data_IF_369698778621
#
_entry.id   IF_369698778621
#
_cell.length_a   1.000
_cell.length_b   1.000
_cell.length_c   1.000
_cell.angle_alpha   90.00
_cell.angle_beta   90.00
_cell.angle_gamma   90.00
#
_symmetry.space_group_name_H-M   'P 1'
#
loop_
_entity.id
_entity.type
_entity.pdbx_description
1 polymer ?
#
# COMPACT_ATOMS: atom_id res chain seq x y z
N UNK A 1 24.58 0.93 -1.35
CA UNK A 1 23.87 0.36 -0.12
C UNK A 1 23.12 -0.93 -1.27
N UNK A 2 23.54 -1.92 -1.17
CA UNK A 2 22.49 -2.79 -1.86
C UNK A 2 20.88 -3.09 -0.78
N UNK A 3 20.36 -3.73 -1.14
CA UNK A 3 18.74 -4.02 -0.62
C UNK A 3 19.52 -5.44 0.47
N UNK A 4 18.63 -5.12 1.61
CA UNK A 4 19.15 -5.78 3.02
C UNK A 4 18.83 -7.65 1.79
N UNK A 5 19.56 -8.53 2.68
CA UNK A 5 19.12 -9.92 2.15
C UNK A 5 18.55 -10.36 3.13
N UNK A 6 17.55 -11.19 3.18
CA UNK A 6 17.28 -11.83 3.99
C UNK A 6 17.80 -13.36 4.13
N UNK A 7 18.72 -13.54 5.22
CA UNK A 7 18.86 -14.60 5.14
C UNK A 7 18.33 -15.76 6.36
N UNK A 8 17.49 -17.09 5.94
CA UNK A 8 16.25 -17.68 6.65
C UNK A 8 17.52 -19.28 7.25
N UNK A 9 17.71 -18.84 7.97
CA UNK A 9 18.45 -20.42 8.82
C UNK A 9 17.80 -21.04 9.43
N UNK A 10 17.81 -22.38 9.73
CA UNK A 10 17.10 -23.36 10.29
C UNK A 10 18.33 -23.86 11.64
N UNK A 11 18.69 -23.62 11.81
CA UNK A 11 20.17 -23.60 12.69
C UNK A 11 20.22 -22.67 13.55
N UNK A 12 19.93 -22.32 15.03
CA UNK A 12 21.00 -21.53 15.70
C UNK A 12 22.07 -20.64 15.61
N UNK A 13 22.92 -20.03 14.81
CA UNK A 13 23.70 -19.53 14.04
C UNK A 13 24.06 -18.27 14.74
N UNK A 14 23.75 -17.55 15.76
CA UNK A 14 23.65 -16.60 16.43
C UNK A 14 25.14 -16.09 16.56
N UNK A 15 25.52 -17.37 17.79
CA UNK A 15 27.11 -17.44 17.96
C UNK A 15 28.05 -17.58 16.81
N UNK A 16 27.95 -18.49 15.86
CA UNK A 16 28.74 -18.84 14.83
C UNK A 16 29.08 -17.10 13.74
N UNK A 17 27.45 -16.40 14.22
CA UNK A 17 27.75 -15.21 13.40
C UNK A 17 28.36 -13.81 13.77
N UNK A 18 27.99 -14.17 15.27
CA UNK A 18 28.65 -13.06 15.95
C UNK A 18 30.01 -12.93 16.00
N UNK A 19 30.92 -14.54 16.00
CA UNK A 19 31.96 -14.69 15.84
C UNK A 19 32.89 -14.84 14.73
N UNK A 20 32.27 -14.93 13.84
CA UNK A 20 32.59 -14.04 12.43
C UNK A 20 32.48 -12.76 12.06
N UNK A 21 31.25 -11.86 12.57
CA UNK A 21 31.88 -10.78 12.36
C UNK A 21 32.73 -10.51 13.21
N UNK A 22 33.02 -10.66 14.19
CA UNK A 22 34.05 -10.56 15.15
C UNK A 22 35.19 -10.52 14.63
N UNK A 23 35.59 -11.22 13.78
CA UNK A 23 36.85 -11.48 13.19
C UNK A 23 37.24 -10.62 12.18
N UNK A 24 35.91 -10.01 11.21
CA UNK A 24 36.32 -9.56 10.29
C UNK A 24 36.11 -7.90 10.26
N UNK A 25 35.53 -7.77 11.69
CA UNK A 25 35.08 -5.93 11.89
C UNK A 25 36.43 -5.50 12.95
N UNK A 26 36.85 -4.45 12.17
CA UNK A 26 37.39 -3.08 13.41
C UNK A 26 36.29 -3.21 14.20
N UNK A 27 36.33 -2.86 15.50
CA UNK A 27 35.22 -2.73 16.56
C UNK A 27 34.64 -2.00 16.72
N UNK A 28 34.93 -0.75 16.14
CA UNK A 28 33.68 0.16 16.01
C UNK A 28 32.84 0.24 14.57
N UNK A 29 33.16 -1.28 14.21
CA UNK A 29 31.88 -1.44 13.09
C UNK A 29 30.99 -2.78 13.13
N UNK A 30 31.19 -3.50 13.97
CA UNK A 30 30.36 -4.50 14.28
C UNK A 30 29.11 -4.02 15.08
N UNK A 31 29.01 -2.60 15.41
CA UNK A 31 27.79 -1.67 15.58
C UNK A 31 26.53 -1.98 14.54
N UNK A 32 27.31 -1.39 13.21
CA UNK A 32 26.46 -1.30 12.18
C UNK A 32 25.77 -2.81 11.48
N UNK A 33 26.13 -3.63 12.23
CA UNK A 33 25.78 -4.69 11.36
C UNK A 33 24.73 -5.72 11.57
N UNK A 34 23.96 -5.48 13.10
CA UNK A 34 23.07 -5.95 14.01
C UNK A 34 21.36 -4.88 13.61
N UNK A 35 20.65 -5.16 13.04
CA UNK A 35 19.42 -4.79 12.91
C UNK A 35 18.71 -4.93 14.48
N UNK A 36 18.65 -3.90 15.03
CA UNK A 36 18.25 -4.03 16.77
C UNK A 36 16.96 -5.30 16.89
N UNK A 37 16.57 -5.11 18.24
CA UNK A 37 15.34 -6.59 18.50
C UNK A 37 14.36 -5.95 18.55
N UNK A 38 13.17 -6.54 17.98
CA UNK A 38 11.70 -6.00 17.92
C UNK A 38 11.15 -5.41 18.96
N UNK A 39 11.34 -5.74 20.61
CA UNK A 39 11.01 -4.75 21.61
C UNK A 39 11.78 -3.54 21.40
N UNK A 40 13.06 -3.29 21.25
CA UNK A 40 13.82 -2.38 20.83
C UNK A 40 13.47 -1.22 20.03
N UNK A 41 13.00 -1.26 19.02
CA UNK A 41 12.19 -0.85 17.81
C UNK A 41 10.72 -0.19 18.12
N UNK A 42 9.99 -1.08 19.11
CA UNK A 42 8.73 -0.33 19.20
C UNK A 42 8.68 0.29 20.29
N UNK A 43 9.63 0.43 21.45
CA UNK A 43 10.33 1.91 22.04
C UNK A 43 10.89 2.81 21.59
N UNK A 44 11.33 2.62 20.22
CA UNK A 44 11.68 3.87 19.34
C UNK A 44 10.66 3.96 18.85
N UNK A 45 9.47 3.93 18.41
CA UNK A 45 8.20 3.67 18.00
C UNK A 45 7.46 4.83 18.62
N UNK A 46 7.61 4.57 20.05
CA UNK A 46 6.70 4.90 21.43
C UNK A 46 7.14 6.45 21.21
N UNK A 47 8.72 6.61 21.36
CA UNK A 47 9.82 7.61 21.81
C UNK A 47 9.01 8.61 20.08
N UNK A 48 8.96 7.92 19.30
CA UNK A 48 9.13 8.95 17.86
C UNK A 48 7.56 9.30 17.55
N UNK A 49 6.40 8.64 18.57
CA UNK A 49 5.18 8.94 18.35
C UNK A 49 4.84 10.17 19.41
N UNK A 50 5.64 9.97 21.00
CA UNK A 50 5.66 11.34 21.80
C UNK A 50 6.27 12.74 21.03
N UNK A 51 7.43 12.18 20.47
CA UNK A 51 8.21 13.67 19.65
C UNK A 51 7.19 14.09 18.66
N UNK A 52 6.38 13.35 17.95
CA UNK A 52 5.70 13.75 16.91
C UNK A 52 4.44 14.47 17.47
N UNK A 53 3.60 13.80 18.70
CA UNK A 53 2.75 14.78 19.54
C UNK A 53 3.00 15.78 20.36
N UNK A 54 4.44 15.90 21.06
CA UNK A 54 5.22 16.89 21.42
C UNK A 54 4.99 18.35 20.23
N UNK A 55 4.85 18.36 19.05
CA UNK A 55 4.96 19.52 18.34
C UNK A 55 3.10 19.59 17.83
N UNK A 56 2.73 18.28 17.10
CA UNK A 56 1.23 18.42 16.82
C UNK A 56 0.77 17.53 17.27
N UNK A 57 0.03 17.89 18.80
CA UNK A 57 -1.41 16.51 18.97
C UNK A 57 -2.08 15.85 18.32
N UNK A 58 -2.35 16.38 18.32
CA UNK A 58 -3.46 15.57 16.82
C UNK A 58 -3.28 16.00 15.05
N UNK A 59 -3.76 14.85 14.23
CA UNK A 59 -3.26 15.71 13.01
C UNK A 59 -3.99 16.96 12.40
N UNK A 60 -4.78 17.26 12.95
CA UNK A 60 -5.47 18.41 12.69
C UNK A 60 -4.82 19.85 13.49
N UNK A 61 -3.53 19.56 14.24
CA UNK A 61 -2.63 20.61 14.89
C UNK A 61 -1.76 20.99 13.76
N UNK A 62 -1.66 20.30 12.77
CA UNK A 62 -0.93 20.42 11.49
C UNK A 62 -1.24 21.51 10.47
N UNK A 63 -2.50 21.62 10.36
CA UNK A 63 -3.15 22.90 10.11
C UNK A 63 -2.96 24.12 10.37
N UNK A 64 -3.02 24.13 11.45
CA UNK A 64 -1.98 25.52 12.31
C UNK A 64 -1.33 25.32 12.71
N UNK A 65 0.17 24.53 12.41
CA UNK A 65 1.20 24.98 12.25
C UNK A 65 1.90 26.56 11.81
N UNK A 66 2.20 27.31 12.98
CA UNK A 66 2.19 28.61 12.47
C UNK A 66 3.27 29.18 11.46
N UNK A 67 4.42 28.44 11.05
CA UNK A 67 5.91 28.79 10.30
C UNK A 67 5.81 28.10 9.08
N UNK A 68 6.94 27.44 8.76
CA UNK A 68 7.63 26.81 7.89
C UNK A 68 8.34 25.81 8.71
N UNK A 69 9.11 26.63 9.36
CA UNK A 69 9.97 25.75 10.52
C UNK A 69 9.20 24.91 11.25
N UNK A 70 8.32 25.34 12.15
CA UNK A 70 7.12 24.50 12.79
C UNK A 70 6.81 23.15 11.61
N UNK A 71 6.07 23.48 10.55
CA UNK A 71 5.83 22.72 9.06
C UNK A 71 7.10 21.81 9.09
N UNK A 72 8.34 22.09 9.05
CA UNK A 72 9.81 21.42 9.02
C UNK A 72 9.95 20.57 9.51
N UNK A 73 9.40 20.99 11.06
CA UNK A 73 9.54 19.83 12.57
C UNK A 73 8.75 18.78 12.54
N UNK A 74 7.55 19.05 11.70
CA UNK A 74 6.50 18.40 12.20
C UNK A 74 6.71 17.21 10.97
N UNK A 75 7.28 17.74 9.43
CA UNK A 75 8.02 17.05 8.61
C UNK A 75 8.43 15.96 9.41
N UNK A 76 9.87 16.22 9.90
CA UNK A 76 10.93 15.55 10.40
C UNK A 76 10.34 14.53 11.04
N UNK A 77 9.50 15.09 12.24
CA UNK A 77 9.44 14.02 13.43
C UNK A 77 8.55 13.00 12.53
N UNK A 78 7.35 12.95 11.75
CA UNK A 78 6.71 12.25 10.88
C UNK A 78 7.73 11.24 10.43
N UNK A 79 8.43 11.92 9.81
CA UNK A 79 9.73 10.91 8.83
C UNK A 79 10.49 9.85 9.72
N UNK A 80 10.96 10.29 11.11
CA UNK A 80 11.40 9.52 11.94
C UNK A 80 10.52 7.91 12.22
N UNK A 81 9.58 8.80 12.64
CA UNK A 81 8.27 7.49 13.13
C UNK A 81 7.59 6.61 11.55
N UNK A 82 7.71 7.08 10.96
CA UNK A 82 7.65 6.29 9.48
C UNK A 82 9.12 5.44 9.28
N UNK A 83 10.13 6.12 9.89
CA UNK A 83 11.25 4.57 9.27
C UNK A 83 11.35 4.00 10.10
N UNK A 84 10.81 4.09 11.68
CA UNK A 84 10.79 3.12 12.59
C UNK A 84 9.67 1.84 12.64
N UNK A 85 8.79 2.91 12.20
CA UNK A 85 7.37 1.69 11.39
C UNK A 85 8.04 0.66 10.24
N UNK A 86 8.48 1.01 9.09
CA UNK A 86 9.06 0.25 8.27
C UNK A 86 10.12 -0.81 8.49
N UNK A 87 11.30 -0.30 9.65
CA UNK A 87 12.14 -1.48 10.32
C UNK A 87 10.78 -2.54 10.92
N UNK A 88 10.17 -2.23 11.63
CA UNK A 88 9.34 -2.81 12.52
C UNK A 88 8.91 -3.36 11.35
N UNK A 89 8.05 -3.40 10.43
CA UNK A 89 7.20 -3.87 9.61
C UNK A 89 8.38 -5.24 8.78
N UNK A 90 9.20 -4.99 8.92
CA UNK A 90 10.73 -6.03 8.93
C UNK A 90 10.66 -7.42 9.32
N UNK A 91 10.18 -6.80 10.68
CA UNK A 91 10.37 -8.37 11.63
C UNK A 91 8.88 -9.52 11.09
N UNK A 92 9.30 -10.80 11.45
CA UNK A 92 8.37 -11.87 11.02
C UNK A 92 7.01 -11.92 12.17
N UNK A 93 7.33 -11.12 13.39
CA UNK A 93 6.33 -11.18 14.28
C UNK A 93 5.43 -9.63 14.48
N UNK A 94 5.95 -9.01 13.09
CA UNK A 94 5.41 -7.51 13.56
C UNK A 94 3.59 -7.75 13.26
N UNK A 95 3.06 -7.17 14.02
CA UNK A 95 1.26 -6.87 14.31
C UNK A 95 1.54 -5.44 14.17
N UNK A 96 0.30 -4.43 13.82
CA UNK A 96 0.23 -3.35 13.66
C UNK A 96 -0.60 -2.95 15.01
N UNK A 97 -0.94 -4.13 15.49
CA UNK A 97 -2.32 -4.08 16.89
C UNK A 97 -1.30 -3.98 18.26
N UNK A 98 -0.08 -3.93 18.04
CA UNK A 98 1.51 -3.59 19.12
C UNK A 98 2.07 -2.35 18.99
N UNK A 99 1.25 -1.12 17.73
CA UNK A 99 2.20 -0.13 18.04
C UNK A 99 1.09 0.68 19.15
N UNK A 100 1.96 1.70 19.73
CA UNK A 100 0.75 2.54 21.11
C UNK A 100 -0.04 3.59 20.18
N UNK A 101 0.03 3.44 19.21
CA UNK A 101 -0.60 4.67 18.27
C UNK A 101 -2.10 4.04 17.43
N UNK A 102 -3.21 4.77 17.05
CA UNK A 102 -4.38 4.32 16.92
C UNK A 102 -4.08 3.76 15.01
N UNK A 103 -4.44 3.05 14.04
CA UNK A 103 -4.28 3.02 12.64
C UNK A 103 -4.29 3.82 12.36
N UNK A 104 -5.52 4.55 12.60
CA UNK A 104 -6.08 5.73 11.91
C UNK A 104 -5.40 6.55 11.96
N UNK A 105 -5.04 7.40 13.55
CA UNK A 105 -4.36 8.47 13.78
C UNK A 105 -2.70 8.41 12.44
N UNK A 106 -2.12 7.42 12.46
CA UNK A 106 -0.91 7.44 11.62
C UNK A 106 -1.46 7.69 10.13
N UNK A 107 -2.84 6.95 9.74
CA UNK A 107 -2.98 7.73 8.29
C UNK A 107 -3.56 9.46 8.13
N UNK A 108 -4.29 9.60 9.11
CA UNK A 108 -4.24 11.20 8.78
C UNK A 108 -3.10 11.88 9.22
N UNK A 109 -2.34 11.62 9.91
CA UNK A 109 -0.59 12.19 10.65
C UNK A 109 -0.23 11.86 8.40
N UNK A 110 -0.26 11.24 7.95
CA UNK A 110 0.50 10.94 6.94
C UNK A 110 -0.43 11.26 5.64
N UNK A 111 -1.60 11.22 5.78
CA UNK A 111 -2.45 12.31 4.45
C UNK A 111 -1.74 13.97 4.97
N UNK A 112 -1.34 14.72 6.39
CA UNK A 112 -0.90 15.81 6.43
C UNK A 112 0.27 16.44 5.76
N UNK A 113 1.24 14.93 6.06
CA UNK A 113 2.35 14.96 5.58
C UNK A 113 2.77 15.16 4.02
N UNK A 114 1.72 14.08 3.59
CA UNK A 114 1.68 14.60 2.24
C UNK A 114 0.86 15.74 1.72
N UNK A 115 0.50 16.36 2.20
CA UNK A 115 -0.10 17.62 1.71
C UNK A 115 1.05 18.69 1.83
N UNK A 116 2.01 18.74 3.17
CA UNK A 116 2.99 19.85 3.12
C UNK A 116 4.26 19.40 2.11
N UNK A 117 4.00 17.97 1.94
CA UNK A 117 5.31 17.64 1.09
C UNK A 117 4.67 18.45 -0.85
N UNK A 118 3.31 18.31 -0.90
CA UNK A 118 2.82 19.09 -2.25
C UNK A 118 3.32 20.44 -2.00
N UNK A 119 3.60 21.25 -0.80
CA UNK A 119 3.43 22.76 -0.73
C UNK A 119 4.31 22.73 -1.19
N UNK A 120 5.55 22.22 -0.47
CA UNK A 120 7.05 22.52 -0.91
C UNK A 120 7.42 22.17 -1.81
N UNK A 121 6.66 21.92 -2.98
CA UNK A 121 7.08 21.64 -4.29
C UNK A 121 6.33 22.59 -5.34
N UNK A 122 5.59 23.76 -4.80
CA UNK A 122 5.05 24.75 -5.44
C UNK A 122 6.19 26.09 -4.75
N UNK A 123 6.18 26.94 -5.92
CA UNK A 123 7.16 28.40 -5.99
C UNK A 123 6.52 29.36 -4.67
N UNK A 124 7.25 28.93 -3.62
CA UNK A 124 7.17 29.88 -2.18
C UNK A 124 6.95 31.49 -2.91
N UNK A 125 5.63 32.10 -1.86
CA UNK A 125 6.12 33.38 -2.12
C UNK A 125 6.62 34.20 -1.42
N UNK A 126 7.51 33.53 -0.64
CA UNK A 126 8.58 34.46 0.72
C UNK A 126 9.44 34.69 0.33
N UNK A 127 10.25 35.91 0.98
CA UNK A 127 11.48 36.21 0.96
C UNK A 127 12.15 35.69 2.22
N UNK A 128 13.16 34.64 1.65
CA UNK A 128 13.55 33.99 2.86
C UNK A 128 14.44 31.93 1.91
N UNK A 129 15.25 31.85 2.41
CA UNK A 129 15.56 30.63 2.05
C UNK A 129 14.05 29.22 2.89
N UNK A 130 13.12 29.03 1.90
CA UNK A 130 12.23 28.02 1.87
C UNK A 130 12.86 27.10 3.05
N UNK A 131 12.94 26.39 3.96
CA UNK A 131 13.10 25.26 4.77
C UNK A 131 12.20 23.72 4.74
N UNK A 132 11.52 24.07 3.99
CA UNK A 132 10.12 22.83 3.22
C UNK A 132 11.29 22.84 1.90
N UNK A 133 10.89 23.63 0.74
CA UNK A 133 11.92 23.32 -0.36
C UNK A 133 13.54 22.48 0.15
N UNK A 134 14.49 22.78 1.49
CA UNK A 134 15.19 21.90 1.82
C UNK A 134 15.19 20.76 2.17
N UNK A 135 13.97 20.26 2.30
CA UNK A 135 13.73 19.22 3.42
C UNK A 135 13.80 17.85 2.18
N UNK A 136 14.31 16.41 2.49
CA UNK A 136 13.47 15.37 2.11
C UNK A 136 12.25 14.74 2.42
N UNK A 137 11.26 14.91 1.83
CA UNK A 137 10.78 13.76 2.31
C UNK A 137 10.39 12.58 2.54
N UNK A 138 11.24 12.07 2.09
CA UNK A 138 11.60 10.28 1.49
C UNK A 138 9.80 9.70 1.47
N UNK A 139 9.28 9.95 0.33
CA UNK A 139 7.91 9.38 -0.44
C UNK A 139 8.44 8.24 -0.04
N UNK A 140 9.21 7.46 -0.70
CA UNK A 140 9.65 5.98 -0.71
C UNK A 140 9.22 5.13 0.35
N UNK A 141 9.09 5.54 1.58
CA UNK A 141 9.39 5.78 3.08
C UNK A 141 7.41 4.86 2.97
N UNK A 142 6.62 5.50 2.45
CA UNK A 142 5.69 5.68 2.35
C UNK A 142 4.86 4.18 2.02
N UNK A 143 5.97 3.26 1.25
CA UNK A 143 5.22 2.78 0.07
C UNK A 143 4.88 1.51 0.68
N UNK A 144 5.26 1.14 1.85
CA UNK A 144 5.14 -0.49 2.85
C UNK A 144 4.17 -0.99 3.18
N UNK A 145 2.91 -0.61 3.37
CA UNK A 145 1.99 -1.25 4.07
C UNK A 145 0.85 -0.64 3.22
N UNK A 146 0.79 -1.61 2.19
CA UNK A 146 -0.49 -2.19 1.02
C UNK A 146 -0.56 -0.94 0.36
N UNK A 147 -0.41 -1.01 -0.95
CA UNK A 147 -1.01 -0.39 -1.72
C UNK A 147 -2.61 -0.81 -2.41
N UNK A 148 -3.16 0.26 -1.36
CA UNK A 148 -4.65 0.02 -1.39
C UNK A 148 -5.16 0.95 -2.42
N UNK A 149 -6.54 1.05 -2.50
CA UNK A 149 -7.46 1.73 -4.03
C UNK A 149 -7.44 3.45 -3.54
N UNK A 150 -7.05 3.65 -2.26
CA UNK A 150 -6.94 4.99 -1.81
C UNK A 150 -5.57 5.60 -2.40
N UNK A 151 -5.24 5.51 -2.47
CA UNK A 151 -3.66 5.43 -3.01
C UNK A 151 -3.26 5.81 -4.67
N UNK A 152 -3.61 4.61 -5.29
CA UNK A 152 -3.76 4.64 -6.99
C UNK A 152 -5.22 5.68 -6.92
N UNK A 153 -6.47 6.12 -6.34
CA UNK A 153 -7.14 6.94 -6.43
C UNK A 153 -6.26 8.56 -6.24
N UNK A 154 -5.08 8.78 -5.47
CA UNK A 154 -5.04 9.68 -4.96
C UNK A 154 -3.49 10.43 -6.44
N UNK A 155 -3.03 9.39 -6.48
CA UNK A 155 -1.88 9.58 -8.07
C UNK A 155 -3.08 9.56 -9.18
N UNK A 156 -4.12 8.91 -9.55
CA UNK A 156 -5.04 9.34 -10.60
C UNK A 156 -5.45 10.53 -10.63
N UNK A 157 -5.88 11.23 -9.26
CA UNK A 157 -6.36 12.66 -8.81
C UNK A 157 -5.56 13.63 -8.85
N UNK A 158 -4.25 13.56 -8.54
CA UNK A 158 -3.31 14.12 -8.92
C UNK A 158 -2.58 14.37 -10.26
N UNK A 159 -2.63 13.40 -11.20
CA UNK A 159 -2.54 13.38 -12.62
C UNK A 159 -3.59 14.35 -13.08
N UNK A 160 -5.05 13.66 -13.01
CA UNK A 160 -6.22 14.49 -13.34
C UNK A 160 -6.03 15.93 -12.93
N UNK A 161 -5.80 16.34 -12.07
CA UNK A 161 -5.50 18.15 -11.69
C UNK A 161 -4.40 18.51 -12.44
N UNK A 162 -3.68 17.62 -12.66
CA UNK A 162 -2.15 19.11 -13.57
C UNK A 162 -2.18 18.45 -15.01
N UNK A 163 -3.80 17.57 -15.74
CA UNK A 163 -3.88 17.03 -17.00
C UNK A 163 -5.10 18.85 -17.11
N UNK A 164 -6.18 18.67 -16.11
CA UNK A 164 -6.94 19.77 -16.19
C UNK A 164 -5.95 21.08 -16.42
N UNK A 165 -5.03 21.32 -15.36
CA UNK A 165 -4.34 22.91 -15.32
C UNK A 165 -3.35 23.42 -16.48
N UNK A 166 -2.63 22.14 -16.70
CA UNK A 166 -1.61 22.40 -17.67
C UNK A 166 -2.37 22.19 -19.56
N UNK A 167 -2.94 20.92 -19.34
CA UNK A 167 -3.44 20.54 -20.38
C UNK A 167 -2.69 19.26 -20.61
N UNK A 168 -3.07 18.13 -20.95
CA UNK A 168 -2.65 16.79 -21.08
C UNK A 168 -1.43 16.68 -22.05
N UNK A 169 -1.65 17.58 -23.04
CA UNK A 169 -0.31 17.88 -23.94
C UNK A 169 1.36 18.06 -23.44
N UNK A 170 0.71 18.89 -22.04
CA UNK A 170 1.89 19.58 -21.53
C UNK A 170 3.33 18.71 -21.05
N UNK A 171 4.46 19.52 -21.47
CA UNK A 171 5.50 18.31 -20.86
C UNK A 171 5.34 17.60 -18.86
N UNK A 172 4.64 18.41 -18.64
CA UNK A 172 4.46 18.57 -16.74
C UNK A 172 3.12 17.01 -16.85
N UNK A 173 1.97 17.33 -17.38
CA UNK A 173 1.23 16.52 -17.15
C UNK A 173 1.78 15.15 -17.49
N UNK A 174 2.51 15.07 -19.45
CA UNK A 174 2.95 13.59 -19.51
C UNK A 174 4.60 13.25 -18.85
N UNK A 175 5.01 14.18 -17.78
CA UNK A 175 6.12 13.79 -17.22
C UNK A 175 5.15 13.10 -15.46
N UNK A 176 4.31 13.31 -14.98
CA UNK A 176 3.37 12.90 -14.19
C UNK A 176 2.85 11.65 -14.69
N UNK A 177 2.14 11.76 -16.06
CA UNK A 177 1.27 10.34 -16.04
C UNK A 177 2.10 9.50 -16.36
N UNK A 178 3.88 9.48 -17.05
CA UNK A 178 4.67 8.42 -16.88
C UNK A 178 5.01 8.02 -15.61
N UNK A 179 5.33 8.76 -14.30
CA UNK A 179 5.38 8.25 -12.67
C UNK A 179 4.40 7.87 -12.64
N UNK A 180 3.10 8.13 -12.82
CA UNK A 180 1.99 7.00 -12.21
C UNK A 180 2.21 5.77 -12.71
N UNK A 181 2.46 5.32 -14.37
CA UNK A 181 2.49 4.42 -15.02
C UNK A 181 3.90 3.44 -14.44
N UNK A 182 5.03 4.31 -13.96
CA UNK A 182 6.23 3.20 -13.78
C UNK A 182 5.79 2.96 -12.27
N UNK A 183 5.18 3.80 -11.05
CA UNK A 183 4.77 3.37 -9.72
C UNK A 183 3.80 2.51 -9.69
N UNK A 184 2.68 2.29 -10.95
CA UNK A 184 1.93 0.99 -11.19
C UNK A 184 2.58 -0.36 -11.01
N UNK A 185 3.67 -0.11 -12.13
CA UNK A 185 4.35 -1.09 -13.40
C UNK A 185 5.33 -1.34 -12.04
N UNK A 186 6.03 -0.60 -10.80
CA UNK A 186 7.43 -1.28 -10.40
C UNK A 186 6.50 -1.74 -8.83
N UNK A 187 5.01 -1.41 -8.65
CA UNK A 187 4.82 -2.05 -7.24
C UNK A 187 4.14 -3.46 -7.37
N UNK A 188 4.90 -4.38 -6.40
CA UNK A 188 4.26 -5.90 -6.79
C UNK A 188 2.89 -5.91 -6.12
N UNK A 189 2.43 -5.67 -5.22
CA UNK A 189 1.08 -5.63 -4.77
C UNK A 189 -0.31 -5.06 -6.07
N UNK A 190 0.38 -4.20 -6.64
CA UNK A 190 -0.48 -3.83 -7.80
C UNK A 190 -0.28 -5.44 -9.41
N UNK A 191 0.50 -5.84 -8.92
CA UNK A 191 0.66 -6.71 -10.46
C UNK A 191 -0.49 -7.22 -10.60
N UNK A 192 -1.36 -7.68 -10.05
CA UNK A 192 -2.68 -8.18 -10.30
C UNK A 192 -3.95 -7.16 -10.69
N UNK A 193 -3.69 -5.91 -10.32
CA UNK A 193 -4.75 -4.44 -10.52
C UNK A 193 -4.15 -4.12 -11.51
N UNK A 194 -2.71 -3.90 -11.99
CA UNK A 194 -1.98 -3.53 -13.21
C UNK A 194 -2.84 -3.18 -14.50
N UNK A 195 -3.18 -4.17 -14.75
CA UNK A 195 -3.80 -4.27 -16.38
C UNK A 195 -5.40 -3.25 -16.42
N UNK A 196 -5.99 -3.45 -14.75
CA UNK A 196 -7.23 -2.56 -14.61
C UNK A 196 -6.92 -1.60 -14.81
N UNK A 197 -5.57 -0.94 -13.86
CA UNK A 197 -5.33 0.57 -13.65
C UNK A 197 -4.92 1.08 -14.93
N UNK A 198 -4.20 -0.02 -15.72
CA UNK A 198 -3.35 0.60 -16.85
C UNK A 198 -4.70 1.11 -18.18
N UNK A 199 -5.77 0.09 -18.21
CA UNK A 199 -6.94 0.28 -18.76
C UNK A 199 -7.60 1.51 -18.41
N UNK A 200 -8.01 1.77 -17.12
CA UNK A 200 -8.80 3.02 -16.67
C UNK A 200 -7.89 4.27 -17.33
N UNK A 201 -6.49 4.46 -16.78
CA UNK A 201 -5.47 5.56 -17.19
C UNK A 201 -5.53 5.97 -18.49
N UNK A 202 -5.40 4.87 -19.40
CA UNK A 202 -5.27 4.92 -21.12
C UNK A 202 -6.70 5.23 -21.74
N UNK A 203 -7.41 4.43 -21.61
CA UNK A 203 -8.72 4.44 -22.16
C UNK A 203 -9.82 5.12 -21.48
N UNK A 204 -10.02 5.19 -20.13
CA UNK A 204 -11.13 5.74 -19.30
C UNK A 204 -11.18 7.12 -18.98
N UNK A 205 -9.52 7.45 -18.78
CA UNK A 205 -9.31 9.54 -18.20
C UNK A 205 -9.14 9.92 -19.02
N UNK A 206 -8.39 9.84 -20.52
CA UNK A 206 -8.22 10.83 -21.35
C UNK A 206 -10.46 11.12 -21.97
N UNK A 207 -11.05 10.54 -21.74
CA UNK A 207 -13.18 10.59 -22.11
C UNK A 207 -13.38 11.32 -21.14
N UNK A 208 -12.77 11.34 -19.71
CA UNK A 208 -13.59 11.88 -18.51
C UNK A 208 -13.69 13.53 -18.88
N UNK A 209 -14.77 13.96 -18.55
CA UNK A 209 -14.85 15.45 -18.67
C UNK A 209 -14.55 16.16 -17.43
N UNK A 210 -14.08 17.25 -17.51
CA UNK A 210 -13.16 17.92 -16.69
C UNK A 210 -13.76 17.70 -14.99
N UNK A 211 -15.33 17.94 -15.05
CA UNK A 211 -15.83 18.00 -14.14
C UNK A 211 -15.97 16.55 -13.92
N UNK A 212 -16.13 15.78 -13.92
CA UNK A 212 -16.30 14.23 -13.53
C UNK A 212 -16.13 13.84 -12.02
N UNK A 213 -16.48 13.18 -11.39
CA UNK A 213 -15.93 12.99 -10.10
C UNK A 213 -15.08 11.18 -10.07
N UNK A 214 -13.79 11.76 -10.41
CA UNK A 214 -12.85 11.06 -10.94
C UNK A 214 -13.27 9.19 -9.68
N UNK A 215 -13.39 9.56 -8.68
CA UNK A 215 -13.67 8.51 -7.47
C UNK A 215 -15.42 7.65 -8.35
N UNK A 216 -15.90 8.13 -8.14
CA UNK A 216 -17.25 7.84 -8.55
C UNK A 216 -16.93 6.48 -10.23
N UNK A 217 -16.39 7.91 -11.25
CA UNK A 217 -15.96 7.02 -12.38
C UNK A 217 -15.11 5.53 -12.28
N UNK A 218 -14.17 5.77 -11.01
CA UNK A 218 -13.34 4.35 -11.24
C UNK A 218 -13.88 3.67 -10.55
N UNK A 219 -14.52 3.63 -9.23
CA UNK A 219 -14.95 2.66 -8.84
C UNK A 219 -16.82 1.92 -9.70
N UNK A 220 -17.19 2.69 -10.20
CA UNK A 220 -18.09 2.37 -11.82
C UNK A 220 -17.30 1.43 -12.24
N UNK A 221 -16.27 2.03 -13.22
CA UNK A 221 -15.53 0.72 -13.87
C UNK A 221 -14.79 -0.29 -13.44
N UNK A 222 -14.16 0.13 -11.98
CA UNK A 222 -13.76 -1.25 -10.99
C UNK A 222 -15.39 -2.65 -10.71
N UNK A 223 -15.98 -2.41 -10.18
CA UNK A 223 -17.10 -2.79 -10.67
C UNK A 223 -17.64 -3.41 -11.57
N UNK A 224 -17.70 -2.74 -12.75
CA UNK A 224 -17.94 -3.96 -13.99
C UNK A 224 -17.05 -4.12 -14.62
N UNK A 225 -15.49 -4.45 -14.42
CA UNK A 225 -14.28 -5.14 -14.21
C UNK A 225 -14.45 -6.30 -13.08
N UNK A 226 -14.75 -6.45 -12.14
CA UNK A 226 -14.97 -7.16 -11.23
C UNK A 226 -16.31 -8.15 -11.36
N UNK A 227 -17.74 -7.80 -11.78
CA UNK A 227 -18.22 -8.05 -12.37
C UNK A 227 -18.47 -9.12 -13.95
N UNK A 228 -17.83 -8.84 -14.74
CA UNK A 228 -17.26 -8.97 -15.65
C UNK A 228 -15.77 -10.32 -15.55
N UNK A 229 -14.64 -10.11 -14.83
CA UNK A 229 -13.85 -11.44 -14.71
C UNK A 229 -14.64 -12.81 -13.63
N UNK A 230 -15.74 -12.23 -12.64
CA UNK A 230 -16.68 -12.88 -12.21
C UNK A 230 -17.49 -13.84 -13.16
N UNK A 231 -18.08 -13.49 -13.43
CA UNK A 231 -18.75 -14.25 -14.96
C UNK A 231 -18.31 -14.81 -16.22
N UNK A 232 -16.89 -14.62 -16.26
CA UNK A 232 -16.12 -15.21 -17.34
C UNK A 232 -15.29 -16.05 -16.28
N UNK A 233 -14.87 -16.62 -15.22
CA UNK A 233 -14.39 -17.08 -14.20
C UNK A 233 -15.32 -18.12 -14.03
N UNK A 234 -16.53 -17.88 -13.71
CA UNK A 234 -17.94 -19.08 -13.92
C UNK A 234 -18.24 -19.79 -15.23
N UNK A 235 -18.27 -19.31 -15.97
CA UNK A 235 -18.25 -19.53 -17.26
C UNK A 235 -17.06 -20.38 -17.44
N UNK A 236 -15.99 -20.32 -17.46
CA UNK A 236 -14.98 -21.21 -17.58
C UNK A 236 -14.46 -22.54 -16.54
N UNK A 237 -15.13 -22.32 -15.75
CA UNK A 237 -14.85 -23.07 -14.46
C UNK A 237 -16.30 -23.80 -14.35
N UNK A 238 -17.61 -23.83 -15.47
CA UNK A 238 -18.78 -24.01 -15.01
C UNK A 238 -19.45 -23.93 -13.65
N UNK A 239 -19.43 -22.78 -13.14
CA UNK A 239 -19.71 -22.76 -11.64
C UNK A 239 -21.01 -22.02 -11.80
N UNK A 240 -21.99 -22.15 -10.70
CA UNK A 240 -23.36 -21.60 -10.29
C UNK A 240 -22.99 -20.44 -9.75
N UNK A 241 -23.11 -19.08 -10.34
CA UNK A 241 -22.78 -18.19 -9.64
C UNK A 241 -23.28 -17.42 -8.50
N UNK A 242 -24.29 -18.14 -8.12
CA UNK A 242 -25.25 -17.60 -7.04
C UNK A 242 -24.17 -18.38 -5.68
N UNK A 243 -23.93 -19.65 -6.26
CA UNK A 243 -22.87 -20.42 -5.28
C UNK A 243 -21.90 -19.72 -4.84
N UNK A 244 -21.24 -19.87 -6.15
CA UNK A 244 -19.74 -19.17 -5.87
C UNK A 244 -19.51 -17.90 -5.04
N UNK A 245 -19.91 -16.98 -5.14
CA UNK A 245 -21.02 -16.01 -4.50
C UNK A 245 -20.83 -16.03 -3.04
N UNK A 246 -21.40 -16.65 -2.36
CA UNK A 246 -21.82 -17.79 -1.25
C UNK A 246 -20.45 -17.95 -0.51
N UNK A 247 -19.68 -18.63 -1.58
CA UNK A 247 -18.74 -19.61 -0.89
C UNK A 247 -17.22 -17.66 -1.18
N UNK A 248 -17.19 -17.77 -1.79
CA UNK A 248 -16.12 -16.49 -1.95
C UNK A 248 -16.84 -15.73 -0.10
N UNK A 249 -17.66 -15.18 0.14
CA UNK A 249 -18.32 -14.48 1.09
C UNK A 249 -17.86 -15.16 2.82
N UNK A 250 -18.36 -16.40 2.16
CA UNK A 250 -18.21 -17.54 3.63
C UNK A 250 -16.43 -17.56 3.85
N UNK A 251 -15.74 -17.58 2.46
CA UNK A 251 -14.46 -17.73 3.03
C UNK A 251 -13.75 -15.94 3.68
N UNK A 252 -13.90 -15.51 2.96
CA UNK A 252 -13.76 -13.77 3.68
C UNK A 252 -14.59 -13.61 4.76
N UNK A 253 -15.24 -14.06 5.17
CA UNK A 253 -15.76 -13.88 6.49
C UNK A 253 -15.39 -15.50 7.73
N UNK A 254 -14.84 -16.34 7.48
CA UNK A 254 -13.82 -17.77 7.92
C UNK A 254 -12.62 -16.80 7.83
N UNK A 255 -12.07 -16.29 7.19
CA UNK A 255 -11.09 -16.69 6.61
C UNK A 255 -10.23 -17.89 6.32
N UNK A 256 -10.59 -19.01 6.19
CA UNK A 256 -10.67 -20.37 5.97
C UNK A 256 -10.56 -20.77 4.33
N UNK A 257 -9.72 -21.13 3.90
CA UNK A 257 -9.77 -22.76 2.65
C UNK A 257 -10.90 -23.29 2.40
N UNK A 258 -12.09 -22.71 1.49
CA UNK A 258 -13.47 -24.10 1.61
C UNK A 258 -12.93 -25.16 1.49
N UNK A 259 -13.77 -26.20 1.83
CA UNK A 259 -13.60 -27.51 1.91
C UNK A 259 -14.15 -27.90 0.61
N UNK A 260 -13.44 -29.07 0.60
CA UNK A 260 -13.59 -30.08 -1.22
C UNK A 260 -14.97 -30.02 -1.61
N UNK A 261 -15.93 -30.35 -0.32
CA UNK A 261 -17.23 -30.36 -0.82
C UNK A 261 -18.09 -29.34 -1.04
N UNK A 262 -17.56 -28.40 -0.93
CA UNK A 262 -18.53 -27.01 -0.42
C UNK A 262 -17.83 -26.41 -2.13
N UNK A 263 -16.79 -26.64 -2.72
CA UNK A 263 -16.24 -26.41 -3.85
C UNK A 263 -17.35 -26.81 -5.03
N UNK A 264 -16.86 -28.56 -4.92
CA UNK A 264 -17.78 -29.68 -6.25
C UNK A 264 -19.27 -29.24 -5.44
N UNK A 265 -19.81 -28.24 -4.43
CA UNK A 265 -21.59 -28.42 -4.81
C UNK A 265 -21.60 -27.12 -5.82
N UNK A 266 -20.81 -26.27 -5.68
CA UNK A 266 -20.80 -25.03 -6.79
C UNK A 266 -20.49 -25.38 -8.57
N UNK A 267 -20.60 -26.45 -8.68
CA UNK A 267 -19.59 -27.02 -9.66
C UNK A 267 -21.05 -27.61 -10.55
N UNK A 268 -21.67 -26.76 -11.74
CA UNK A 268 -22.96 -27.11 -12.80
C UNK A 268 -22.82 -28.55 -13.01
N UNK A 269 -21.51 -28.62 -13.45
CA UNK A 269 -20.83 -31.05 -14.08
C UNK A 269 -19.88 -30.89 -12.84
N UNK A 270 -20.38 -32.20 -12.50
CA UNK A 270 -19.11 -32.88 -11.39
C UNK A 270 -18.16 -33.51 -12.09
N UNK A 271 -17.01 -33.12 -11.77
CA UNK A 271 -15.91 -33.78 -12.40
C UNK A 271 -15.58 -35.42 -12.01
N UNK A 272 -15.31 -36.10 -13.18
CA UNK A 272 -15.11 -37.85 -12.44
C UNK A 272 -13.94 -37.55 -11.58
N UNK A 273 -13.73 -38.60 -10.72
CA UNK A 273 -12.86 -38.97 -9.45
C UNK A 273 -11.33 -38.66 -9.67
N UNK A 274 -11.31 -38.83 -10.65
CA UNK A 274 -9.56 -38.66 -11.10
C UNK A 274 -9.05 -37.20 -11.49
N UNK A 275 -10.04 -36.32 -11.79
CA UNK A 275 -9.72 -34.86 -12.00
C UNK A 275 -10.29 -33.63 -10.88
N UNK A 276 -11.00 -34.20 -9.84
CA UNK A 276 -11.79 -33.61 -8.62
C UNK A 276 -10.68 -32.69 -8.03
N UNK A 277 -9.84 -33.56 -7.69
CA UNK A 277 -8.64 -32.58 -6.69
C UNK A 277 -8.03 -31.36 -7.64
N UNK A 278 -7.52 -31.81 -9.19
CA UNK A 278 -7.32 -30.47 -9.87
C UNK A 278 -8.42 -29.57 -10.45
N UNK A 279 -9.83 -29.78 -10.25
CA UNK A 279 -10.39 -29.28 -10.28
C UNK A 279 -11.14 -28.09 -9.50
N UNK A 280 -10.93 -28.87 -8.45
CA UNK A 280 -11.45 -28.36 -7.10
C UNK A 280 -9.66 -26.98 -6.80
N UNK A 281 -8.57 -27.31 -6.86
CA UNK A 281 -7.95 -26.28 -6.79
C UNK A 281 -7.90 -25.19 -7.86
N UNK A 282 -8.23 -25.53 -9.26
CA UNK A 282 -8.35 -24.05 -10.27
C UNK A 282 -9.21 -23.23 -9.63
N UNK A 283 -10.25 -23.58 -8.97
CA UNK A 283 -11.48 -22.85 -8.65
C UNK A 283 -11.15 -22.63 -7.47
N UNK A 284 -10.47 -23.04 -6.27
CA UNK A 284 -10.15 -22.31 -5.30
C UNK A 284 -8.93 -21.05 -5.85
N UNK A 285 -7.88 -21.36 -6.15
CA UNK A 285 -6.80 -20.12 -7.08
C UNK A 285 -7.77 -19.43 -7.61
N UNK A 286 -8.51 -19.69 -8.60
CA UNK A 286 -9.24 -18.56 -9.32
C UNK A 286 -10.64 -17.43 -8.46
N UNK A 287 -11.05 -18.11 -7.41
CA UNK A 287 -11.64 -17.71 -6.39
C UNK A 287 -10.72 -16.72 -5.83
N UNK A 288 -9.29 -17.10 -5.23
CA UNK A 288 -8.15 -16.28 -4.62
C UNK A 288 -7.68 -15.30 -5.36
N UNK A 289 -7.66 -15.30 -6.70
CA UNK A 289 -7.33 -14.52 -7.55
C UNK A 289 -8.05 -13.16 -7.94
N UNK A 290 -9.56 -13.45 -7.91
CA UNK A 290 -10.65 -12.64 -7.98
C UNK A 290 -10.79 -11.72 -6.86
N UNK A 291 -10.79 -13.01 -5.22
CA UNK A 291 -10.64 -11.55 -4.16
C UNK A 291 -9.35 -10.80 -3.84
N UNK A 292 -8.16 -11.51 -4.31
CA UNK A 292 -6.63 -10.57 -4.23
C UNK A 292 -7.07 -9.52 -5.41
N UNK A 293 -8.15 -9.38 -6.17
CA UNK A 293 -7.29 -8.67 -7.47
C UNK A 293 -8.67 -7.73 -7.07
N UNK A 294 -9.71 -7.41 -6.74
CA UNK A 294 -10.72 -7.16 -6.74
C UNK A 294 -11.28 -6.27 -5.13
N UNK A 295 -10.78 -7.15 -4.16
CA UNK A 295 -11.76 -6.89 -2.85
C UNK A 295 -10.36 -6.65 -1.87
N UNK A 296 -9.10 -7.44 -2.08
CA UNK A 296 -8.00 -6.96 -0.95
C UNK A 296 -7.69 -5.38 -1.10
N UNK A 297 -7.96 -4.69 -0.06
CA UNK A 297 -7.64 -3.13 -0.10
C UNK A 297 -9.07 -2.44 -0.38
N UNK A 298 -9.82 -2.90 -0.50
CA UNK A 298 -11.07 -2.40 -0.80
C UNK A 298 -11.95 -1.92 0.15
N UNK A 299 -12.03 -2.73 1.45
CA UNK A 299 -12.83 -2.76 2.76
C UNK A 299 -13.00 -1.81 3.65
N UNK A 300 -11.53 -0.73 3.45
CA UNK A 300 -11.58 0.42 4.21
C UNK A 300 -12.45 1.68 3.94
N UNK A 301 -13.23 1.32 2.62
CA UNK A 301 -13.96 2.54 2.15
C UNK A 301 -15.68 2.54 1.68
N UNK A 302 -16.20 2.59 3.16
CA UNK A 302 -17.48 2.16 2.83
C UNK A 302 -18.07 1.09 4.42
N UNK A 303 -18.39 1.99 5.50
CA UNK A 303 -19.81 2.15 5.69
C UNK A 303 -19.88 3.26 6.70
N UNK A 304 -20.60 4.31 6.35
CA UNK A 304 -21.57 5.09 7.03
C UNK A 304 -21.96 5.09 8.47
#
# INVERSE_FOLDING_TARGET
MGPNRRILCFRDLKENTDEAIALFANRDAAEVVLIGSYEEHLKKYEEALDALHAITPTPDDVDALPDEEAQAAFAKAFRELMRVRNVLGSFSEFNPADLASDPQEYEDFKSKYLDLAQKGDGEGEGEGPDPLAGLDFELELLRRDEINVAYILALLLSLKATETAEGRTSRKAQTQRQRVVDLIASEIGLRNKRPYLEEFLNKVMPNLPPDADLRKEFDSFWAGKRAGAFAEFCAAEKLDPDGLQKLIAETLFTGKRPLQDRVLSIMVEKPGILRRRSAVERVVEGMERLVSTFDEGVDEVGED
#
